data_IF_666604425801
#
_entry.id   IF_666604425801
#
_cell.length_a   1.000
_cell.length_b   1.000
_cell.length_c   1.000
_cell.angle_alpha   90.00
_cell.angle_beta   90.00
_cell.angle_gamma   90.00
#
_symmetry.space_group_name_H-M   'P 1'
#
loop_
_entity.id
_entity.type
_entity.pdbx_description
1 polymer ?
#
# COMPACT_ATOMS: atom_id res chain seq x y z
N UNK A 1 -5.84 0.21 -2.77
CA UNK A 1 -6.79 -0.33 -3.64
C UNK A 1 -7.02 1.04 -4.72
N UNK A 2 -7.37 2.09 -4.40
CA UNK A 2 -7.35 3.13 -5.53
C UNK A 2 -6.21 3.49 -6.49
N UNK A 3 -5.24 3.43 -5.96
CA UNK A 3 -4.37 3.75 -7.55
C UNK A 3 -3.77 2.34 -8.46
N UNK A 4 -4.76 0.68 -7.66
CA UNK A 4 -4.86 -0.28 -8.10
C UNK A 4 -6.37 0.14 -9.51
N UNK A 5 -7.09 0.74 -9.47
CA UNK A 5 -8.52 1.09 -10.06
C UNK A 5 -7.41 2.02 -10.92
N UNK A 6 -7.32 3.30 -10.40
CA UNK A 6 -6.24 4.37 -11.63
C UNK A 6 -5.67 3.59 -12.34
N UNK A 7 -5.02 2.39 -12.23
CA UNK A 7 -3.83 1.73 -13.16
C UNK A 7 -4.99 0.95 -14.40
N UNK A 8 -5.99 0.22 -13.58
CA UNK A 8 -6.38 -1.09 -14.30
C UNK A 8 -7.63 -0.39 -15.33
N UNK A 9 -8.17 1.00 -15.04
CA UNK A 9 -9.11 1.27 -16.07
C UNK A 9 -8.48 2.06 -17.04
N UNK A 10 -9.27 2.09 -18.10
CA UNK A 10 -8.67 2.35 -19.19
C UNK A 10 -8.61 4.03 -19.24
N UNK A 11 -8.32 4.91 -20.32
CA UNK A 11 -8.17 6.21 -20.51
C UNK A 11 -9.41 6.68 -20.76
N UNK A 12 -9.99 5.95 -21.96
CA UNK A 12 -11.18 6.35 -22.61
C UNK A 12 -11.82 4.57 -22.90
N UNK A 13 -13.07 4.68 -22.74
CA UNK A 13 -14.16 3.42 -23.47
C UNK A 13 -15.21 4.08 -24.10
N UNK A 14 -15.26 3.64 -24.97
CA UNK A 14 -17.04 4.16 -26.29
C UNK A 14 -17.14 5.40 -25.78
N UNK A 15 -16.32 6.45 -26.04
CA UNK A 15 -16.28 7.55 -26.11
C UNK A 15 -16.48 8.36 -24.82
N UNK A 16 -16.39 7.37 -23.47
CA UNK A 16 -16.38 7.85 -21.97
C UNK A 16 -14.90 7.86 -21.58
N UNK A 17 -14.55 9.11 -20.77
CA UNK A 17 -12.94 9.29 -20.58
C UNK A 17 -13.07 8.97 -19.27
N UNK A 18 -12.31 7.97 -18.43
CA UNK A 18 -12.19 7.34 -17.09
C UNK A 18 -10.93 7.88 -16.89
N UNK A 19 -10.23 8.34 -17.89
CA UNK A 19 -8.88 9.13 -16.79
C UNK A 19 -7.42 7.89 -16.18
N UNK A 20 -7.96 6.59 -16.68
CA UNK A 20 -7.01 5.59 -16.21
C UNK A 20 -5.59 5.46 -17.18
N UNK A 21 -5.01 4.09 -16.20
CA UNK A 21 -3.56 3.75 -17.64
C UNK A 21 -4.15 2.89 -18.76
N UNK A 22 -4.92 1.77 -18.34
CA UNK A 22 -5.01 0.73 -18.81
C UNK A 22 -3.59 -0.28 -18.75
N UNK A 23 -3.53 0.02 -17.47
CA UNK A 23 -2.13 -1.19 -17.50
C UNK A 23 -2.53 -2.22 -16.11
N UNK A 24 -1.37 -3.06 -16.63
CA UNK A 24 -1.42 -4.61 -15.79
C UNK A 24 -1.12 -4.04 -14.40
N UNK A 25 -1.46 -4.20 -12.93
CA UNK A 25 -1.31 -4.16 -11.34
C UNK A 25 -1.40 -5.75 -10.68
N UNK A 26 -0.19 -6.27 -9.95
CA UNK A 26 0.10 -7.18 -9.17
C UNK A 26 -0.15 -6.49 -7.94
N UNK A 27 -0.80 -7.61 -7.31
CA UNK A 27 -0.88 -7.29 -5.73
C UNK A 27 -0.53 -8.80 -4.99
N UNK A 28 0.26 -8.97 -4.13
CA UNK A 28 1.11 -9.54 -3.43
C UNK A 28 0.26 -9.33 -2.04
N UNK A 29 -0.49 -10.08 -1.30
CA UNK A 29 -1.06 -10.21 -0.20
C UNK A 29 -0.33 -11.26 0.97
N UNK A 30 0.09 -10.48 1.99
CA UNK A 30 0.78 -10.93 2.99
C UNK A 30 0.24 -11.40 4.34
N UNK A 31 -1.11 -10.32 4.32
CA UNK A 31 -1.43 -10.42 5.52
C UNK A 31 -3.10 -11.07 5.08
N UNK A 32 -3.08 -11.57 4.74
CA UNK A 32 -4.80 -12.24 3.83
C UNK A 32 -5.74 -11.11 3.76
N UNK A 33 -5.49 -9.53 3.82
CA UNK A 33 -6.66 -9.11 4.23
C UNK A 33 -7.54 -8.15 3.33
N UNK A 34 -6.57 -9.02 1.55
CA UNK A 34 -7.38 -8.14 0.49
C UNK A 34 -9.03 -8.30 0.54
N UNK A 35 -9.20 -7.37 0.10
CA UNK A 35 -10.92 -7.78 -0.10
C UNK A 35 -11.29 -7.31 -1.53
N UNK A 36 -11.63 -8.15 -1.96
CA UNK A 36 -12.18 -8.26 -3.38
C UNK A 36 -13.11 -7.63 -3.81
N UNK A 37 -14.44 -7.61 -2.52
CA UNK A 37 -15.37 -7.20 -3.08
C UNK A 37 -15.21 -5.92 -2.89
N UNK A 38 -14.64 -4.96 -1.92
CA UNK A 38 -14.27 -3.78 -2.00
C UNK A 38 -13.30 -3.11 -2.98
N UNK A 39 -12.73 -4.13 -3.53
CA UNK A 39 -12.25 -3.61 -4.94
C UNK A 39 -12.81 -3.53 -6.39
N UNK A 40 -14.28 -4.45 -5.91
CA UNK A 40 -14.92 -4.69 -7.13
C UNK A 40 -16.33 -3.45 -7.26
N UNK A 41 -16.44 -3.04 -5.69
CA UNK A 41 -17.10 -1.97 -5.23
C UNK A 41 -16.65 -0.92 -5.68
N UNK A 42 -15.38 -0.77 -5.43
CA UNK A 42 -15.11 0.73 -6.03
C UNK A 42 -14.53 0.73 -7.34
N UNK A 43 -14.86 0.33 -8.39
CA UNK A 43 -14.10 0.12 -9.56
C UNK A 43 -15.98 0.65 -10.25
N UNK A 44 -16.92 -0.26 -9.87
CA UNK A 44 -18.18 -0.21 -10.13
C UNK A 44 -18.18 1.50 -9.91
N UNK A 45 -18.30 1.89 -8.87
CA UNK A 45 -18.41 3.08 -8.03
C UNK A 45 -18.08 3.99 -9.78
N UNK A 46 -16.62 4.04 -9.76
CA UNK A 46 -15.60 4.92 -10.46
C UNK A 46 -16.15 4.83 -11.92
N UNK A 47 -16.69 3.32 -12.54
CA UNK A 47 -17.48 3.62 -13.42
C UNK A 47 -19.01 4.07 -13.95
N UNK A 48 -19.48 4.44 -13.18
CA UNK A 48 -21.39 4.26 -12.92
C UNK A 48 -20.86 6.21 -12.62
N UNK A 49 -19.70 6.92 -11.77
CA UNK A 49 -19.54 8.15 -11.59
C UNK A 49 -19.23 8.63 -13.24
N UNK A 50 -18.06 8.13 -14.10
CA UNK A 50 -17.40 8.78 -15.31
C UNK A 50 -18.58 8.40 -16.68
N UNK A 51 -19.70 7.60 -16.97
CA UNK A 51 -21.00 7.66 -17.11
C UNK A 51 -22.16 8.84 -16.69
N UNK A 52 -22.27 8.97 -15.64
CA UNK A 52 -23.18 10.03 -15.35
C UNK A 52 -22.88 11.15 -15.06
N UNK A 53 -21.55 11.78 -15.62
CA UNK A 53 -20.48 13.16 -16.09
C UNK A 53 -20.89 12.84 -17.68
N UNK A 54 -20.59 11.86 -18.12
CA UNK A 54 -20.59 11.59 -19.89
C UNK A 54 -22.51 12.17 -20.42
N UNK A 55 -23.24 12.04 -19.62
CA UNK A 55 -24.54 12.09 -20.24
C UNK A 55 -25.29 14.02 -19.50
N UNK A 56 -24.56 14.67 -18.94
CA UNK A 56 -25.18 15.67 -18.56
C UNK A 56 -25.26 16.85 -19.64
N UNK A 57 -25.27 16.62 -20.76
CA UNK A 57 -25.88 17.80 -21.89
C UNK A 57 -26.76 17.81 -22.86
N UNK A 58 -28.04 16.45 -22.92
CA UNK A 58 -28.74 15.95 -23.29
C UNK A 58 -30.02 15.07 -22.19
N UNK A 59 -30.27 15.99 -21.61
CA UNK A 59 -32.03 15.99 -21.37
C UNK A 59 -32.41 17.39 -20.64
N UNK A 60 -32.84 18.27 -21.09
CA UNK A 60 -34.19 18.67 -20.36
C UNK A 60 -35.38 17.66 -20.30
N UNK A 61 -35.48 17.36 -19.30
CA UNK A 61 -36.88 17.28 -18.81
C UNK A 61 -36.90 17.33 -17.25
N UNK A 62 -37.93 18.38 -17.17
CA UNK A 62 -39.16 18.47 -16.08
C UNK A 62 -39.44 17.06 -15.73
N UNK A 63 -39.85 16.92 -14.57
CA UNK A 63 -40.86 15.66 -14.63
C UNK A 63 -40.83 15.47 -12.66
N UNK A 64 -41.83 16.19 -11.94
CA UNK A 64 -41.87 15.80 -10.41
C UNK A 64 -42.44 14.44 -10.58
N UNK A 65 -41.30 13.26 -10.30
CA UNK A 65 -42.45 12.34 -9.47
C UNK A 65 -41.66 11.11 -8.05
N UNK A 66 -41.76 11.35 -6.94
CA UNK A 66 -41.21 10.33 -6.65
C UNK A 66 -41.55 9.01 -6.25
N UNK A 67 -40.57 7.88 -6.79
CA UNK A 67 -40.96 6.59 -6.79
C UNK A 67 -39.33 5.54 -6.24
N UNK A 68 -39.72 5.05 -5.70
CA UNK A 68 -38.80 3.89 -5.59
C UNK A 68 -37.45 3.57 -5.32
N UNK A 69 -37.18 3.22 -4.02
CA UNK A 69 -35.85 2.91 -4.12
C UNK A 69 -35.38 1.69 -4.95
N UNK A 70 -33.68 1.83 -5.84
CA UNK A 70 -33.09 0.71 -6.06
C UNK A 70 -33.15 0.79 -7.83
N UNK A 71 -33.01 2.12 -8.03
CA UNK A 71 -31.83 2.14 -9.49
C UNK A 71 -31.07 1.61 -9.25
N UNK A 72 -30.75 -0.05 -9.19
CA UNK A 72 -29.56 -0.51 -9.86
C UNK A 72 -28.77 0.18 -11.07
N UNK A 73 -28.04 0.84 -10.76
CA UNK A 73 -27.02 1.94 -11.64
C UNK A 73 -26.30 0.77 -12.00
N UNK A 74 -26.72 0.69 -13.79
CA UNK A 74 -26.16 -0.77 -14.59
C UNK A 74 -24.61 0.09 -14.49
N UNK A 75 -24.06 -0.57 -14.33
CA UNK A 75 -22.68 -0.58 -14.88
C UNK A 75 -22.21 -1.26 -16.02
N UNK A 76 -20.99 -0.86 -16.95
CA UNK A 76 -20.92 -1.71 -18.31
C UNK A 76 -20.07 -2.67 -17.73
N UNK A 77 -20.11 -3.66 -17.88
CA UNK A 77 -19.55 -5.35 -17.12
C UNK A 77 -18.71 -5.60 -18.21
N UNK A 78 -18.81 -5.42 -19.72
CA UNK A 78 -17.59 -5.37 -20.30
C UNK A 78 -16.06 -4.49 -19.91
N UNK A 79 -16.83 -3.46 -20.08
CA UNK A 79 -15.52 -2.22 -19.44
C UNK A 79 -15.05 -3.33 -17.59
N UNK A 80 -15.89 -3.47 -17.06
CA UNK A 80 -15.40 -3.91 -15.84
C UNK A 80 -14.96 -5.10 -15.96
N UNK A 81 -15.34 -6.04 -16.62
CA UNK A 81 -14.63 -7.63 -16.72
C UNK A 81 -13.24 -7.48 -17.68
N UNK A 82 -12.67 -6.60 -18.41
CA UNK A 82 -11.77 -5.94 -18.99
C UNK A 82 -10.74 -5.14 -18.02
N UNK A 83 -11.49 -4.59 -17.37
CA UNK A 83 -10.57 -3.96 -16.35
C UNK A 83 -10.21 -4.54 -15.18
N UNK A 84 -10.98 -5.75 -14.54
CA UNK A 84 -10.69 -6.81 -14.02
C UNK A 84 -9.68 -7.98 -14.12
N UNK A 85 -9.42 -8.03 -15.38
CA UNK A 85 -8.89 -8.86 -15.83
C UNK A 85 -7.53 -8.19 -15.78
N UNK A 86 -7.18 -6.56 -15.83
CA UNK A 86 -5.95 -6.24 -15.44
C UNK A 86 -5.50 -6.34 -14.05
N UNK A 87 -5.98 -7.08 -13.21
CA UNK A 87 -5.65 -7.07 -12.05
C UNK A 87 -4.98 -8.12 -11.29
N UNK A 88 -4.26 -8.40 -11.48
CA UNK A 88 -3.82 -10.13 -10.94
C UNK A 88 -3.57 -10.03 -9.55
N UNK A 89 -3.64 -11.43 -9.02
CA UNK A 89 -3.64 -11.24 -6.98
C UNK A 89 -2.74 -12.39 -7.18
N UNK A 90 -1.81 -12.24 -5.69
CA UNK A 90 -1.21 -13.66 -5.59
C UNK A 90 -1.24 -13.56 -3.83
N UNK A 91 -1.46 -14.44 -3.11
CA UNK A 91 -1.61 -14.47 -2.08
C UNK A 91 -0.58 -15.62 -1.05
N UNK A 92 0.76 -15.13 -0.51
CA UNK A 92 1.25 -15.91 0.92
C UNK A 92 1.00 -15.98 2.11
N UNK A 93 1.01 -17.32 2.77
CA UNK A 93 0.65 -17.58 4.00
C UNK A 93 1.99 -17.50 4.53
N UNK A 94 3.37 -17.28 4.24
CA UNK A 94 4.76 -17.35 5.15
C UNK A 94 5.41 -16.42 4.11
N UNK A 95 6.44 -16.45 4.70
CA UNK A 95 8.05 -16.00 4.61
C UNK A 95 8.49 -16.86 3.28
N UNK A 96 8.12 -18.06 3.39
CA UNK A 96 8.50 -18.99 2.63
C UNK A 96 8.22 -19.04 1.17
N UNK A 97 6.66 -18.70 0.99
CA UNK A 97 5.56 -19.00 -0.28
C UNK A 97 6.28 -17.15 -0.64
N UNK A 98 6.64 -16.52 0.41
CA UNK A 98 6.89 -15.00 -0.62
C UNK A 98 7.98 -15.50 -1.40
N UNK A 99 9.22 -15.29 -0.41
CA UNK A 99 10.49 -15.55 -1.49
C UNK A 99 10.56 -16.60 -2.53
N UNK A 100 9.59 -17.79 -2.63
CA UNK A 100 8.65 -18.96 -3.54
C UNK A 100 8.10 -17.93 -4.83
N UNK A 101 7.35 -16.61 -4.27
CA UNK A 101 6.81 -16.02 -5.41
C UNK A 101 7.66 -15.28 -6.16
N UNK A 102 8.72 -14.84 -5.54
CA UNK A 102 10.03 -13.55 -5.68
C UNK A 102 10.58 -14.18 -6.85
N UNK A 103 10.68 -15.16 -6.69
CA UNK A 103 11.84 -15.96 -7.45
C UNK A 103 11.17 -16.52 -8.49
N UNK A 104 10.23 -16.67 -8.81
CA UNK A 104 8.86 -17.06 -9.88
C UNK A 104 8.43 -15.95 -10.45
N UNK A 105 8.45 -15.08 -10.02
CA UNK A 105 7.54 -13.83 -10.66
C UNK A 105 8.03 -13.04 -11.89
N UNK A 106 9.33 -13.49 -11.95
CA UNK A 106 9.58 -13.06 -13.45
C UNK A 106 9.35 -13.68 -14.81
N UNK A 107 9.04 -15.38 -14.36
CA UNK A 107 8.35 -16.02 -15.46
C UNK A 107 7.04 -15.61 -15.70
N UNK A 108 5.92 -15.20 -14.60
CA UNK A 108 5.01 -14.85 -14.35
C UNK A 108 4.76 -13.66 -14.86
N UNK A 109 5.48 -12.50 -15.10
CA UNK A 109 5.47 -11.51 -15.40
C UNK A 109 5.63 -11.56 -17.14
N UNK A 110 6.63 -12.02 -17.34
CA UNK A 110 7.06 -12.56 -18.79
C UNK A 110 5.75 -12.79 -19.27
N UNK A 111 4.86 -14.55 -18.88
CA UNK A 111 3.65 -14.71 -19.35
C UNK A 111 2.37 -13.42 -19.81
N UNK A 112 2.97 -12.95 -18.73
CA UNK A 112 1.68 -11.70 -18.55
C UNK A 112 1.55 -10.83 -19.43
N UNK A 113 3.25 -10.33 -19.73
CA UNK A 113 3.38 -9.50 -20.51
C UNK A 113 3.13 -9.60 -21.80
N UNK A 114 3.35 -10.87 -22.33
CA UNK A 114 3.07 -11.87 -23.65
C UNK A 114 1.65 -12.15 -23.96
N UNK A 115 0.36 -12.62 -22.86
CA UNK A 115 -1.11 -12.24 -23.06
C UNK A 115 -1.81 -10.61 -23.01
N UNK A 116 -1.30 -9.98 -22.36
CA UNK A 116 -1.60 -8.89 -22.71
C UNK A 116 -0.93 -7.51 -23.32
N UNK A 117 0.32 -7.87 -24.42
CA UNK A 117 0.85 -7.32 -25.15
C UNK A 117 1.36 -5.95 -23.77
N UNK A 118 1.74 -5.87 -22.77
CA UNK A 118 2.20 -5.30 -21.88
C UNK A 118 2.32 -5.44 -20.81
N UNK A 119 3.56 -5.52 -20.16
CA UNK A 119 3.97 -5.65 -18.79
C UNK A 119 3.47 -4.77 -17.79
N UNK A 120 3.32 -5.63 -16.69
CA UNK A 120 2.77 -5.13 -15.10
C UNK A 120 3.50 -3.67 -14.94
N UNK A 121 2.86 -2.83 -14.70
CA UNK A 121 3.42 -1.66 -14.45
C UNK A 121 3.27 -0.93 -12.77
N UNK A 122 2.60 -1.82 -12.02
CA UNK A 122 2.48 -1.63 -10.61
C UNK A 122 2.72 -3.23 -9.75
N UNK A 123 3.77 -3.27 -8.94
CA UNK A 123 3.97 -4.36 -8.11
C UNK A 123 3.10 -3.97 -6.81
N UNK A 124 1.72 -4.20 -5.90
CA UNK A 124 1.62 -4.03 -4.78
C UNK A 124 2.12 -5.48 -3.63
N UNK A 125 2.42 -4.69 -2.65
CA UNK A 125 2.86 -6.27 -1.80
C UNK A 125 2.74 -5.56 -0.20
N UNK A 126 1.59 -6.12 0.28
CA UNK A 126 0.44 -5.51 1.35
C UNK A 126 0.64 -6.84 2.19
N UNK A 127 0.96 -6.95 3.22
CA UNK A 127 2.09 -5.98 4.01
C UNK A 127 3.18 -6.53 4.16
N UNK A 128 4.13 -5.53 4.17
CA UNK A 128 6.17 -6.44 3.97
C UNK A 128 6.06 -6.65 5.55
N UNK A 129 5.48 -6.36 6.42
CA UNK A 129 5.40 -6.04 8.05
C UNK A 129 4.92 -7.89 8.63
N UNK A 130 4.20 -8.92 7.62
CA UNK A 130 3.52 -9.47 7.63
C UNK A 130 3.75 -10.64 8.83
N UNK A 131 4.85 -11.14 8.07
CA UNK A 131 5.55 -12.11 8.58
C UNK A 131 6.78 -12.17 10.05
N UNK A 132 7.05 -10.81 10.06
CA UNK A 132 8.32 -9.98 10.78
C UNK A 132 8.38 -10.58 12.38
N UNK A 133 7.48 -10.11 13.48
CA UNK A 133 7.09 -11.37 14.17
C UNK A 133 7.39 -12.41 14.26
N UNK A 134 6.98 -13.49 13.96
CA UNK A 134 6.73 -14.52 13.37
C UNK A 134 8.43 -14.42 13.00
N UNK A 135 9.00 -14.36 11.96
CA UNK A 135 10.48 -14.74 11.54
C UNK A 135 11.60 -14.31 12.48
N UNK A 136 10.99 -13.25 13.33
CA UNK A 136 12.11 -12.74 14.51
C UNK A 136 11.80 -13.66 15.76
N UNK A 137 10.81 -14.23 15.89
CA UNK A 137 10.27 -15.52 17.35
C UNK A 137 11.48 -16.73 16.58
N UNK A 138 11.59 -17.26 15.34
CA UNK A 138 12.14 -18.17 14.98
C UNK A 138 13.50 -18.21 15.21
N UNK A 139 13.73 -19.40 15.93
CA UNK A 139 15.53 -19.35 16.66
C UNK A 139 16.43 -19.87 14.99
N UNK A 140 17.38 -18.88 15.18
CA UNK A 140 18.51 -19.14 13.39
C UNK A 140 18.83 -20.42 13.79
N UNK A 141 18.24 -21.00 13.26
CA UNK A 141 18.86 -22.83 12.99
C UNK A 141 20.47 -22.55 12.43
N UNK A 142 20.92 -23.16 13.38
CA UNK A 142 22.89 -23.02 13.29
C UNK A 142 22.91 -23.92 12.22
N UNK A 143 23.68 -23.02 10.99
CA UNK A 143 23.97 -23.83 9.73
C UNK A 143 24.66 -25.41 10.00
N UNK A 144 24.26 -26.64 10.17
CA UNK A 144 24.63 -27.75 9.92
C UNK A 144 24.89 -27.89 8.69
N UNK A 145 26.35 -27.90 9.63
CA UNK A 145 27.52 -28.62 8.15
C UNK A 145 27.19 -28.64 6.52
N UNK A 146 26.38 -27.16 6.29
CA UNK A 146 26.38 -26.80 4.53
C UNK A 146 26.58 -25.42 4.54
N UNK A 147 27.13 -25.03 3.23
CA UNK A 147 27.14 -23.81 3.22
C UNK A 147 26.05 -23.08 2.92
N UNK A 148 24.67 -22.96 3.65
CA UNK A 148 23.23 -22.66 3.49
C UNK A 148 23.12 -21.55 4.89
N UNK A 149 22.55 -20.63 3.90
CA UNK A 149 23.10 -19.26 4.92
C UNK A 149 21.56 -19.67 6.22
N UNK A 150 21.82 -19.12 7.44
CA UNK A 150 20.66 -19.42 8.29
C UNK A 150 19.70 -18.74 8.10
N UNK A 151 18.59 -19.48 8.18
CA UNK A 151 16.87 -18.92 7.92
C UNK A 151 16.93 -18.08 9.12
N UNK A 152 16.80 -16.13 8.96
CA UNK A 152 17.06 -15.41 9.99
C UNK A 152 16.07 -14.51 9.71
N UNK A 153 15.14 -13.67 10.54
CA UNK A 153 14.62 -12.29 9.93
C UNK A 153 15.45 -11.67 8.53
N UNK A 154 16.50 -11.55 9.02
CA UNK A 154 17.51 -10.86 8.02
C UNK A 154 17.93 -11.90 7.12
N UNK A 155 18.38 -12.74 6.90
CA UNK A 155 18.21 -13.23 5.52
C UNK A 155 16.95 -13.33 4.40
N UNK A 156 15.27 -13.61 5.34
CA UNK A 156 14.84 -13.46 4.65
C UNK A 156 14.34 -12.00 4.29
N UNK A 157 14.51 -11.32 4.72
CA UNK A 157 14.66 -9.45 4.18
C UNK A 157 15.60 -9.00 3.26
N UNK A 158 17.26 -10.04 3.18
CA UNK A 158 17.83 -9.63 2.28
C UNK A 158 17.70 -10.23 0.97
N UNK A 159 17.39 -11.37 0.97
CA UNK A 159 16.67 -12.60 -0.29
C UNK A 159 15.31 -11.73 -0.78
N UNK A 160 14.29 -11.29 -0.19
CA UNK A 160 13.38 -11.05 -0.80
C UNK A 160 13.39 -9.13 -1.15
N UNK A 161 14.25 -8.48 -0.74
CA UNK A 161 15.02 -7.41 -1.58
C UNK A 161 15.63 -7.54 -2.38
N UNK A 162 16.39 -8.74 -2.58
CA UNK A 162 17.58 -8.75 -3.57
C UNK A 162 16.66 -9.21 -4.99
N UNK A 163 15.15 -10.09 -4.47
CA UNK A 163 14.92 -10.52 -5.28
C UNK A 163 13.73 -9.77 -6.31
N UNK A 164 13.39 -8.88 -5.45
CA UNK A 164 12.16 -7.60 -5.84
C UNK A 164 13.67 -6.50 -7.02
N UNK A 165 14.68 -6.57 -6.35
CA UNK A 165 15.47 -5.68 -7.00
C UNK A 165 15.88 -6.18 -8.57
N UNK A 166 16.56 -7.59 -8.76
CA UNK A 166 16.71 -7.97 -9.82
C UNK A 166 15.41 -8.38 -11.03
N UNK A 167 14.10 -8.14 -10.21
CA UNK A 167 12.95 -8.13 -10.74
C UNK A 167 12.91 -6.91 -11.37
N UNK A 168 12.94 -5.78 -11.06
CA UNK A 168 12.85 -4.60 -10.97
C UNK A 168 14.36 -4.24 -12.11
N UNK A 169 15.20 -4.39 -13.00
CA UNK A 169 16.30 -4.60 -13.42
C UNK A 169 15.18 -5.22 -14.93
N UNK A 170 14.81 -6.18 -14.88
CA UNK A 170 14.21 -7.05 -16.07
C UNK A 170 12.91 -6.11 -16.03
N UNK A 171 11.77 -5.90 -15.49
CA UNK A 171 10.60 -4.91 -15.35
C UNK A 171 10.69 -4.07 -14.78
N UNK A 172 10.61 -3.02 -15.60
CA UNK A 172 10.62 -1.76 -14.97
C UNK A 172 8.78 -1.23 -14.68
N UNK A 173 8.88 -1.33 -13.16
CA UNK A 173 7.84 -1.43 -12.49
C UNK A 173 7.32 -0.45 -11.59
N UNK A 174 6.15 0.14 -10.80
CA UNK A 174 6.31 1.08 -9.42
C UNK A 174 6.19 -0.22 -8.47
N UNK A 175 6.63 -0.19 -7.21
CA UNK A 175 6.84 -1.11 -6.55
C UNK A 175 5.86 -0.38 -5.34
N UNK A 176 4.84 0.07 -4.97
CA UNK A 176 4.32 0.51 -3.72
C UNK A 176 3.83 -0.87 -2.39
N UNK A 177 4.69 -0.45 -1.45
CA UNK A 177 4.46 -1.53 0.14
C UNK A 177 4.01 -0.87 0.78
N UNK A 178 3.23 -1.57 1.88
CA UNK A 178 2.32 -0.96 3.10
C UNK A 178 3.48 -1.85 4.21
N UNK A 179 3.31 -1.07 5.81
CA UNK A 179 3.46 -1.41 6.80
C UNK A 179 3.01 -0.53 7.69
N UNK A 180 2.35 -1.89 8.83
CA UNK A 180 1.92 -0.85 10.35
C UNK A 180 2.69 0.04 10.77
N UNK A 181 2.82 1.12 11.79
CA UNK A 181 3.08 1.83 12.25
C UNK A 181 3.53 1.26 13.44
N UNK A 182 5.07 1.16 14.16
CA UNK A 182 4.85 0.81 15.39
C UNK A 182 4.68 2.07 16.66
N UNK A 183 3.68 2.39 17.35
CA UNK A 183 3.72 3.54 18.38
C UNK A 183 4.50 3.07 19.25
N UNK A 184 5.67 4.04 19.83
CA UNK A 184 6.45 3.99 21.16
C UNK A 184 5.35 4.77 22.03
N UNK A 185 5.51 4.04 23.05
CA UNK A 185 4.53 4.28 24.15
C UNK A 185 5.97 4.92 24.83
N UNK A 186 5.22 5.90 25.51
CA UNK A 186 6.19 7.35 26.22
C UNK A 186 6.48 6.49 27.58
N UNK A 187 5.71 5.90 27.82
CA UNK A 187 5.53 5.30 28.97
C UNK A 187 6.93 4.27 29.54
N UNK A 188 7.08 3.33 28.24
CA UNK A 188 8.23 2.50 28.00
C UNK A 188 9.54 3.12 28.33
N UNK A 189 9.84 3.78 28.23
CA UNK A 189 11.42 4.29 28.01
C UNK A 189 12.27 4.52 30.15
N UNK A 190 10.90 4.17 30.41
CA UNK A 190 11.51 3.73 32.11
C UNK A 190 12.00 2.40 32.46
N UNK A 191 11.24 1.87 31.53
CA UNK A 191 11.38 0.15 31.83
C UNK A 191 12.67 -0.26 31.21
N UNK A 192 12.86 0.10 29.76
CA UNK A 192 14.16 -0.82 29.37
C UNK A 192 15.51 -0.18 29.32
N UNK A 193 15.80 -0.35 31.04
CA UNK A 193 17.11 -0.18 31.93
C UNK A 193 17.50 -1.39 32.38
N UNK A 194 17.10 -2.86 31.71
CA UNK A 194 17.77 -4.17 32.08
C UNK A 194 19.24 -4.61 31.52
N UNK A 195 20.15 -3.58 31.66
CA UNK A 195 21.71 -4.57 31.56
C UNK A 195 21.77 -5.26 29.95
N UNK A 196 22.80 -4.40 29.65
CA UNK A 196 23.73 -4.90 29.06
C UNK A 196 25.01 -3.61 28.65
N UNK A 197 25.69 -3.69 29.32
CA UNK A 197 27.14 -3.04 28.99
C UNK A 197 27.44 -1.40 29.22
N UNK A 198 28.14 -1.16 30.99
CA UNK A 198 28.48 0.19 30.58
C UNK A 198 29.05 0.61 29.49
N UNK A 199 28.68 1.78 29.05
CA UNK A 199 29.15 2.73 28.47
C UNK A 199 29.31 4.21 28.55
N UNK A 200 29.68 4.81 29.82
CA UNK A 200 29.52 6.17 29.78
C UNK A 200 29.87 7.24 28.80
N UNK A 201 29.11 8.04 28.39
CA UNK A 201 29.30 9.56 28.10
C UNK A 201 28.33 10.77 28.61
N UNK A 202 28.97 11.21 29.81
CA UNK A 202 28.30 12.37 30.15
C UNK A 202 27.81 13.05 28.90
N UNK A 203 26.79 13.71 28.83
CA UNK A 203 26.76 15.15 28.22
C UNK A 203 25.70 15.80 28.90
N UNK A 204 25.53 16.60 30.15
CA UNK A 204 24.36 17.80 30.64
C UNK A 204 23.93 18.11 29.26
N UNK A 205 22.85 19.04 28.78
CA UNK A 205 22.33 20.00 28.47
C UNK A 205 21.17 20.33 29.16
N UNK A 206 20.80 21.37 29.23
CA UNK A 206 19.13 21.96 29.87
C UNK A 206 18.34 22.48 28.69
N UNK A 207 17.16 22.15 29.48
CA UNK A 207 16.61 23.26 29.38
C UNK A 207 15.50 24.20 27.43
N UNK A 208 14.65 23.47 27.51
CA UNK A 208 13.63 24.65 26.82
C UNK A 208 14.30 25.18 25.11
N UNK A 209 14.17 24.38 23.92
CA UNK A 209 13.30 24.91 23.09
C UNK A 209 12.82 23.50 22.02
N UNK A 210 11.77 23.06 22.15
CA UNK A 210 11.46 21.92 20.70
C UNK A 210 9.65 22.06 21.13
N UNK A 211 9.39 23.08 20.70
CA UNK A 211 8.12 23.54 20.14
C UNK A 211 8.14 22.82 18.33
N UNK A 212 7.58 22.52 17.84
CA UNK A 212 7.09 22.01 16.24
C UNK A 212 7.91 20.62 15.85
N UNK A 213 8.51 19.60 17.17
CA UNK A 213 9.15 18.37 16.20
C UNK A 213 8.75 17.24 17.27
N UNK A 214 7.76 17.23 18.15
CA UNK A 214 7.37 16.50 18.50
C UNK A 214 6.72 14.73 18.04
N UNK A 215 6.31 14.68 16.92
CA UNK A 215 5.55 13.64 16.33
C UNK A 215 6.38 12.90 15.75
N UNK A 216 7.81 12.89 15.36
CA UNK A 216 8.58 12.31 14.05
C UNK A 216 8.92 10.79 15.15
N UNK A 217 9.00 11.05 16.55
CA UNK A 217 9.87 10.20 17.86
C UNK A 217 8.68 9.33 18.11
N UNK A 218 7.60 9.55 17.73
CA UNK A 218 6.80 8.14 18.25
C UNK A 218 6.48 7.77 17.95
N UNK A 219 6.98 6.99 16.68
CA UNK A 219 7.29 5.57 15.63
C UNK A 219 8.28 5.28 15.72
N UNK A 220 8.78 4.10 16.12
CA UNK A 220 9.64 3.00 16.04
C UNK A 220 9.66 2.49 14.45
N UNK A 221 10.86 2.25 14.20
CA UNK A 221 11.22 1.59 12.54
C UNK A 221 11.36 0.21 13.63
N UNK A 222 10.75 -0.84 12.59
CA UNK A 222 11.02 -2.21 13.38
C UNK A 222 11.39 -3.10 12.04
N UNK A 223 11.31 -2.27 10.85
CA UNK A 223 11.41 -3.03 9.55
C UNK A 223 13.20 -3.46 9.56
N UNK A 224 13.73 -4.06 8.84
CA UNK A 224 15.36 -4.31 9.16
C UNK A 224 15.60 -3.11 7.87
N UNK A 225 17.17 -3.13 8.14
CA UNK A 225 17.76 -2.21 7.24
C UNK A 225 18.00 -2.06 5.86
N UNK A 226 17.98 -3.59 5.63
CA UNK A 226 17.79 -3.51 3.64
C UNK A 226 16.65 -3.07 3.26
N UNK A 227 15.16 -2.94 4.03
CA UNK A 227 14.03 -2.40 3.28
C UNK A 227 14.04 -1.24 3.60
N UNK A 228 14.87 -0.28 4.69
CA UNK A 228 14.81 0.68 4.97
C UNK A 228 15.38 1.69 3.54
N UNK A 229 16.64 1.20 3.08
CA UNK A 229 17.71 1.26 2.44
C UNK A 229 17.32 1.01 0.71
N UNK A 230 16.12 0.71 0.87
CA UNK A 230 15.71 0.12 -0.64
C UNK A 230 14.08 0.88 -0.87
N UNK A 231 13.88 1.78 0.03
CA UNK A 231 12.13 2.62 -0.24
C UNK A 231 13.28 3.81 -0.77
N UNK A 232 13.08 4.44 -1.66
CA UNK A 232 12.83 5.60 -1.96
C UNK A 232 12.33 6.91 -1.75
N UNK A 233 10.68 6.72 -1.50
CA UNK A 233 10.02 7.19 -0.98
C UNK A 233 8.84 6.62 -0.04
N UNK A 234 8.90 7.59 1.52
CA UNK A 234 7.84 6.95 2.44
C UNK A 234 6.76 8.19 2.33
N UNK A 235 5.73 7.92 3.10
CA UNK A 235 4.87 8.31 3.27
C UNK A 235 4.09 8.11 4.61
N UNK A 236 3.77 8.73 5.42
CA UNK A 236 3.10 8.66 6.80
C UNK A 236 1.55 8.52 6.73
N UNK A 237 0.92 7.71 6.79
CA UNK A 237 -0.82 8.17 6.97
C UNK A 237 -1.04 7.83 8.24
N UNK A 238 -1.56 8.88 9.17
CA UNK A 238 -2.28 8.82 10.44
C UNK A 238 -3.66 9.62 10.40
N UNK A 239 -4.50 9.48 11.74
CA UNK A 239 -5.50 9.95 11.84
C UNK A 239 -5.58 11.29 11.86
N UNK A 240 -6.29 11.76 11.59
CA UNK A 240 -6.13 13.70 12.24
C UNK A 240 -6.49 14.11 13.51
N UNK A 241 -5.75 14.48 14.40
CA UNK A 241 -6.12 15.07 15.49
C UNK A 241 -7.53 16.07 15.63
N UNK A 242 -7.50 16.61 14.58
CA UNK A 242 -8.76 17.89 14.39
C UNK A 242 -10.24 16.97 14.63
N UNK A 243 -10.50 16.98 15.82
CA UNK A 243 -12.08 16.70 16.20
C UNK A 243 -13.33 17.70 15.95
N UNK A 244 -12.79 18.34 15.01
CA UNK A 244 -14.01 19.70 14.29
C UNK A 244 -15.03 19.00 13.29
N UNK A 245 -14.97 17.85 13.08
CA UNK A 245 -16.27 17.64 12.25
C UNK A 245 -16.62 16.03 12.94
N UNK A 246 -17.48 15.90 13.77
CA UNK A 246 -17.84 14.51 14.34
C UNK A 246 -18.87 13.45 12.97
N UNK A 247 -18.28 14.02 11.74
CA UNK A 247 -19.13 13.01 10.92
C UNK A 247 -18.38 12.24 9.53
N UNK A 248 -17.16 12.36 9.97
CA UNK A 248 -16.21 11.56 9.20
C UNK A 248 -14.95 11.76 9.30
N UNK A 249 -13.76 10.36 9.48
CA UNK A 249 -12.69 10.54 9.93
C UNK A 249 -11.81 11.35 9.16
N UNK A 250 -10.92 12.27 9.75
CA UNK A 250 -9.88 12.98 8.61
C UNK A 250 -8.45 12.07 8.97
N UNK A 251 -7.85 11.49 7.47
CA UNK A 251 -6.48 11.48 7.58
C UNK A 251 -5.53 12.36 6.99
N UNK A 252 -4.30 12.50 7.71
CA UNK A 252 -3.06 12.98 7.65
C UNK A 252 -2.00 12.17 6.98
N UNK A 253 -1.81 12.79 5.32
CA UNK A 253 -0.52 12.17 4.87
C UNK A 253 0.62 12.62 4.62
N UNK A 254 1.85 12.81 5.09
CA UNK A 254 2.93 13.53 5.75
C UNK A 254 4.19 12.55 4.97
N UNK A 255 5.11 13.31 3.48
CA UNK A 255 6.21 12.85 3.36
C UNK A 255 7.34 13.20 3.82
N UNK A 256 8.11 11.42 4.54
CA UNK A 256 8.67 11.11 5.41
C UNK A 256 10.03 11.02 4.30
N UNK A 257 10.12 10.00 3.56
CA UNK A 257 10.83 10.68 2.19
C UNK A 257 10.70 10.74 1.21
N UNK A 258 11.02 11.82 0.03
CA UNK A 258 12.19 12.78 0.66
C UNK A 258 10.91 13.99 1.64
N UNK A 259 11.95 14.39 2.66
CA UNK A 259 11.01 15.52 3.54
C UNK A 259 10.42 16.47 2.76
N UNK A 260 9.41 16.77 2.66
CA UNK A 260 8.59 18.01 1.91
C UNK A 260 8.36 18.95 2.74
N UNK A 261 7.88 18.52 4.03
CA UNK A 261 7.02 19.25 4.87
C UNK A 261 5.63 19.53 4.34
N UNK A 262 4.97 18.67 3.61
CA UNK A 262 3.84 18.78 2.92
C UNK A 262 3.26 17.66 3.53
N UNK A 263 1.98 18.09 3.96
CA UNK A 263 1.08 17.19 4.42
C UNK A 263 -0.79 17.64 4.24
N UNK A 264 -1.33 16.35 3.37
CA UNK A 264 -2.65 16.61 2.66
C UNK A 264 -3.11 15.93 3.99
N UNK A 265 -4.74 16.56 3.85
CA UNK A 265 -5.71 16.04 4.39
C UNK A 265 -6.46 15.51 3.64
N UNK A 266 -6.94 14.13 3.80
CA UNK A 266 -7.82 13.26 3.16
C UNK A 266 -9.25 12.49 3.94
N UNK A 267 -10.09 12.30 3.51
CA UNK A 267 -11.14 11.60 4.27
C UNK A 267 -11.24 10.08 3.20
N UNK A 268 -11.83 9.14 3.87
CA UNK A 268 -11.91 7.80 3.03
C UNK A 268 -13.55 7.50 3.39
N UNK A 269 -14.49 6.98 2.16
CA UNK A 269 -15.77 6.62 3.04
C UNK A 269 -15.86 5.59 1.45
N UNK A 270 -16.79 5.18 1.48
CA UNK A 270 -17.29 3.87 0.67
C UNK A 270 -17.03 4.22 -0.45
N UNK A 271 -16.87 5.55 -0.97
CA UNK A 271 -17.26 5.89 -2.56
C UNK A 271 -15.53 6.10 -2.72
N UNK A 272 -14.40 5.76 -1.84
CA UNK A 272 -12.93 6.03 -2.12
C UNK A 272 -12.47 7.24 -1.37
N UNK A 273 -11.17 7.79 -1.69
CA UNK A 273 -10.35 8.63 -0.67
C UNK A 273 -10.57 9.74 -1.60
N UNK A 274 -10.65 11.14 -0.72
CA UNK A 274 -10.94 12.31 -1.41
C UNK A 274 -9.92 13.74 -0.45
N UNK A 275 -9.31 14.05 -1.24
CA UNK A 275 -8.43 14.72 -0.69
C UNK A 275 -9.53 16.14 0.09
N UNK A 276 -9.12 16.97 1.45
CA UNK A 276 -9.88 17.69 1.94
C UNK A 276 -8.63 18.83 2.02
N UNK A 277 -9.41 20.01 1.33
CA UNK A 277 -8.65 21.38 1.17
C UNK A 277 -8.07 21.68 2.60
#
# INVERSE_FOLDING_TARGET
MQAAINCILPKEWKGVNYGGLERLVMFVDLDCRFDVLSLSRLLKQRIIRANGNGIGHKLNKVDNSPSSKDAHTEYDKELFAASMRRFLYIRCYDSFEFLATLKTLHFQLQKEKEAHGSGVYLLMIDSIGAFYWMDRASPSIPPGSNNRRSLSLQSVSDIAVQEIQKILVVHPMLVLTTKAASLQDKFTSREVIRSTGQLSIESNLDSRTIGSSTNAQLYREYMPSVWQSFVSHRILVRPSDDNKYPKQPIYLSEWLLPSLKLADKFTSNDDGTYIVS
#
